data_IF_784332150644
#
_entry.id   IF_784332150644
#
_cell.length_a   1.000
_cell.length_b   1.000
_cell.length_c   1.000
_cell.angle_alpha   90.00
_cell.angle_beta   90.00
_cell.angle_gamma   90.00
#
_symmetry.space_group_name_H-M   'P 1'
#
loop_
_entity.id
_entity.type
_entity.pdbx_description
1 polymer ?
#
# COMPACT_ATOMS: atom_id res chain seq x y z
N UNK A 1 -27.07 -34.02 -44.36
CA UNK A 1 -26.13 -32.66 -43.36
C UNK A 1 -26.41 -32.30 -42.47
N UNK A 2 -25.77 -32.23 -41.22
CA UNK A 2 -26.16 -32.28 -39.66
C UNK A 2 -25.30 -30.84 -39.55
N UNK A 3 -26.49 -30.23 -38.88
CA UNK A 3 -26.36 -28.66 -38.91
C UNK A 3 -24.99 -28.55 -37.54
N UNK A 4 -24.17 -28.03 -37.87
CA UNK A 4 -23.08 -27.57 -36.66
C UNK A 4 -23.78 -26.73 -35.43
N UNK A 5 -24.10 -27.46 -34.21
CA UNK A 5 -24.12 -26.15 -33.44
C UNK A 5 -22.67 -25.39 -32.63
N UNK A 6 -23.52 -24.23 -32.92
CA UNK A 6 -22.06 -23.22 -32.35
C UNK A 6 -22.09 -22.74 -31.17
N UNK A 7 -21.89 -22.80 -30.56
CA UNK A 7 -21.82 -22.21 -28.96
C UNK A 7 -20.36 -21.37 -28.67
N UNK A 8 -21.22 -20.65 -27.77
CA UNK A 8 -19.76 -19.13 -27.18
C UNK A 8 -19.27 -19.44 -26.08
N UNK A 9 -19.46 -20.60 -25.04
CA UNK A 9 -18.95 -21.26 -24.23
C UNK A 9 -17.73 -21.71 -24.83
N UNK A 10 -16.46 -21.84 -24.19
CA UNK A 10 -15.09 -21.86 -24.70
C UNK A 10 -14.76 -23.17 -24.23
N UNK A 11 -14.98 -24.68 -24.43
CA UNK A 11 -14.94 -26.28 -23.77
C UNK A 11 -12.99 -26.36 -23.04
N UNK A 12 -12.65 -25.32 -23.61
CA UNK A 12 -10.96 -25.55 -22.86
C UNK A 12 -10.71 -24.23 -22.05
N UNK A 13 -11.90 -23.64 -21.51
CA UNK A 13 -11.89 -22.73 -20.22
C UNK A 13 -11.76 -23.83 -18.99
N UNK A 14 -10.31 -23.77 -18.35
CA UNK A 14 -10.04 -23.89 -17.30
C UNK A 14 -10.76 -22.88 -16.12
N UNK A 15 -11.80 -23.63 -15.01
CA UNK A 15 -12.13 -22.50 -14.31
C UNK A 15 -11.48 -22.44 -12.69
N UNK A 16 -10.28 -23.13 -13.01
CA UNK A 16 -9.69 -22.63 -11.97
C UNK A 16 -8.11 -21.44 -12.46
N UNK A 17 -8.41 -19.94 -11.96
CA UNK A 17 -7.27 -18.96 -11.85
C UNK A 17 -6.09 -19.82 -11.63
N UNK A 18 -5.28 -19.96 -12.79
CA UNK A 18 -4.38 -19.64 -12.22
C UNK A 18 -3.61 -19.16 -11.23
N UNK A 19 -3.41 -20.03 -9.70
CA UNK A 19 -2.10 -19.15 -8.75
C UNK A 19 -0.97 -19.04 -9.46
N UNK A 20 -1.07 -17.43 -10.55
CA UNK A 20 0.39 -17.26 -10.98
C UNK A 20 1.09 -16.91 -9.70
N UNK A 21 1.84 -17.59 -9.09
CA UNK A 21 3.34 -16.90 -7.93
C UNK A 21 3.92 -16.44 -8.78
N UNK A 22 3.99 -15.29 -9.41
CA UNK A 22 5.14 -14.15 -10.10
C UNK A 22 5.95 -14.46 -9.00
N UNK A 23 7.51 -15.28 -9.86
CA UNK A 23 8.46 -14.78 -9.35
C UNK A 23 9.16 -13.33 -9.41
N UNK A 24 8.40 -12.92 -7.58
CA UNK A 24 9.42 -11.59 -7.62
C UNK A 24 10.74 -10.87 -8.24
N UNK A 25 10.00 -10.29 -8.94
CA UNK A 25 10.71 -9.41 -10.17
C UNK A 25 10.96 -7.90 -9.67
N UNK A 26 12.29 -7.78 -10.43
CA UNK A 26 12.40 -6.12 -10.10
C UNK A 26 11.26 -5.23 -9.44
N UNK A 27 10.62 -5.35 -10.35
CA UNK A 27 9.20 -4.45 -10.61
C UNK A 27 8.61 -4.54 -9.55
N UNK A 28 8.30 -5.79 -8.76
CA UNK A 28 7.64 -6.12 -7.45
C UNK A 28 8.61 -5.52 -6.55
N UNK A 29 9.55 -5.98 -6.63
CA UNK A 29 10.89 -5.36 -5.38
C UNK A 29 10.36 -3.79 -5.19
N UNK A 30 10.67 -2.99 -6.80
CA UNK A 30 10.50 -1.65 -6.27
C UNK A 30 8.71 -1.50 -6.15
N UNK A 31 8.05 -1.84 -5.98
CA UNK A 31 6.40 -1.31 -5.96
C UNK A 31 6.96 -1.81 -3.97
N UNK A 32 7.55 -2.84 -3.33
CA UNK A 32 7.17 -2.74 -2.17
C UNK A 32 8.07 -1.95 -1.61
N UNK A 33 9.39 -1.35 -2.14
CA UNK A 33 10.07 -0.79 -1.85
C UNK A 33 9.28 1.02 -1.69
N UNK A 34 8.46 1.45 -2.79
CA UNK A 34 7.59 2.07 -2.51
C UNK A 34 6.98 2.29 -1.66
N UNK A 35 6.18 1.63 -1.63
CA UNK A 35 5.14 1.05 -0.16
C UNK A 35 5.79 1.65 0.84
N UNK A 36 6.95 1.11 1.26
CA UNK A 36 7.85 1.36 2.40
C UNK A 36 8.19 2.77 2.55
N UNK A 37 8.06 3.26 1.71
CA UNK A 37 8.62 5.06 1.55
C UNK A 37 7.38 5.97 2.12
N UNK A 38 6.11 4.97 1.60
CA UNK A 38 4.85 6.24 1.54
C UNK A 38 4.64 5.60 3.36
N UNK A 39 4.58 4.37 4.01
CA UNK A 39 4.43 4.10 5.34
C UNK A 39 5.23 5.01 6.38
N UNK A 40 6.49 4.85 5.87
CA UNK A 40 7.26 5.41 6.95
C UNK A 40 6.57 7.05 7.41
N UNK A 41 6.20 8.02 7.10
CA UNK A 41 5.77 9.30 7.23
C UNK A 41 4.72 8.54 8.62
N UNK A 42 3.63 7.47 8.61
CA UNK A 42 2.68 7.35 9.43
C UNK A 42 3.11 6.39 10.70
N UNK A 43 4.59 5.85 10.70
CA UNK A 43 5.27 5.05 11.72
C UNK A 43 6.09 6.59 12.32
N UNK A 44 6.29 7.44 11.80
CA UNK A 44 7.12 8.64 12.42
C UNK A 44 8.66 8.34 13.06
N UNK A 45 8.05 8.53 14.11
CA UNK A 45 9.48 8.02 15.49
C UNK A 45 8.97 6.60 16.04
N UNK A 46 7.98 5.92 15.63
CA UNK A 46 7.65 4.68 16.56
C UNK A 46 7.07 5.07 17.96
N UNK A 47 6.08 4.24 18.62
CA UNK A 47 5.39 4.21 19.85
C UNK A 47 6.20 4.81 20.52
N UNK A 48 7.75 4.58 20.90
CA UNK A 48 8.55 4.93 22.00
C UNK A 48 8.29 6.66 22.02
N UNK A 49 8.54 7.14 21.04
CA UNK A 49 8.88 8.71 20.72
C UNK A 49 7.24 9.01 20.78
N UNK A 50 6.08 8.74 20.98
CA UNK A 50 5.06 8.83 20.90
C UNK A 50 5.12 8.87 22.51
N UNK A 51 5.32 7.95 23.07
CA UNK A 51 5.17 8.29 24.42
C UNK A 51 5.85 9.41 25.21
N UNK A 52 7.30 9.32 24.63
CA UNK A 52 7.62 10.70 24.83
C UNK A 52 7.25 11.54 24.81
N UNK A 53 6.51 11.92 23.81
CA UNK A 53 5.88 13.52 23.42
C UNK A 53 4.79 13.52 24.31
N UNK A 54 4.01 12.30 24.81
CA UNK A 54 2.85 12.67 25.44
C UNK A 54 3.12 12.34 27.42
N UNK A 55 4.18 11.75 27.15
CA UNK A 55 4.63 11.71 28.73
C UNK A 55 5.14 13.37 29.20
N UNK A 56 5.38 14.31 28.08
CA UNK A 56 6.11 15.85 28.30
C UNK A 56 4.37 16.40 28.12
N UNK A 57 3.22 15.81 28.24
CA UNK A 57 2.10 16.57 28.04
C UNK A 57 2.12 17.55 26.31
N UNK A 58 2.61 16.77 25.75
CA UNK A 58 2.80 17.55 24.02
C UNK A 58 2.15 16.55 23.20
N UNK A 59 1.17 17.09 21.88
CA UNK A 59 0.73 16.07 21.02
C UNK A 59 2.09 16.01 20.02
N UNK A 60 1.95 15.00 19.25
CA UNK A 60 3.04 14.49 18.19
C UNK A 60 2.42 15.79 17.45
N UNK A 61 2.67 15.65 16.06
CA UNK A 61 2.57 16.71 14.68
C UNK A 61 1.28 15.70 13.92
N UNK A 62 1.46 14.49 13.78
CA UNK A 62 -0.21 14.29 12.98
C UNK A 62 -1.51 14.90 14.33
N UNK A 63 -1.14 14.14 15.75
CA UNK A 63 -2.22 14.06 16.18
C UNK A 63 -2.43 16.17 16.25
N UNK A 64 -1.60 17.12 16.30
CA UNK A 64 -2.14 18.67 15.77
C UNK A 64 -2.86 18.44 14.57
N UNK A 65 -2.24 17.97 13.52
CA UNK A 65 -2.52 18.26 12.02
C UNK A 65 -4.44 17.66 12.24
N UNK A 66 -4.65 16.60 12.59
CA UNK A 66 -5.84 16.12 12.72
C UNK A 66 -6.85 16.99 13.88
N UNK A 67 -6.36 17.66 14.93
CA UNK A 67 -7.15 18.51 15.70
C UNK A 67 -7.29 19.82 14.76
N UNK A 68 -6.54 20.20 13.69
CA UNK A 68 -6.54 21.25 12.80
C UNK A 68 -7.01 21.52 11.74
N UNK A 69 -7.44 19.99 11.09
CA UNK A 69 -8.42 20.24 9.80
C UNK A 69 -9.16 18.62 9.69
N UNK A 70 -10.13 17.88 9.66
CA UNK A 70 -10.43 17.03 8.87
C UNK A 70 -10.06 16.36 7.69
N UNK A 71 -9.61 17.43 6.61
CA UNK A 71 -8.82 16.66 5.40
C UNK A 71 -7.14 16.17 5.70
N UNK A 72 -7.30 14.75 4.89
CA UNK A 72 -6.05 14.47 4.84
C UNK A 72 -4.47 15.60 4.28
N UNK A 73 -4.01 15.17 4.99
CA UNK A 73 -2.33 15.80 4.84
C UNK A 73 -1.90 14.80 3.73
N UNK A 74 -1.17 15.95 2.30
CA UNK A 74 -0.54 15.54 0.71
C UNK A 74 0.68 15.64 1.87
N UNK A 75 1.24 14.14 1.77
CA UNK A 75 2.53 13.60 2.32
C UNK A 75 3.59 12.92 1.27
N UNK A 76 4.35 13.60 0.88
CA UNK A 76 5.86 13.55 -0.45
C UNK A 76 6.24 12.73 0.25
N UNK A 77 6.82 11.31 -0.68
CA UNK A 77 7.86 10.65 -0.22
C UNK A 77 9.37 10.71 -0.23
N UNK A 78 9.54 12.92 -0.69
CA UNK A 78 10.83 12.59 -0.80
C UNK A 78 11.71 13.38 0.60
N UNK A 79 10.89 13.13 1.83
CA UNK A 79 11.46 13.70 3.19
C UNK A 79 12.20 12.48 3.81
N UNK A 80 11.87 11.01 2.90
CA UNK A 80 12.13 9.87 3.60
C UNK A 80 12.48 8.82 2.85
N UNK A 81 13.04 9.18 1.72
CA UNK A 81 14.13 8.54 0.95
C UNK A 81 15.42 8.44 1.45
N UNK A 82 16.45 7.26 1.23
CA UNK A 82 18.29 7.66 1.49
C UNK A 82 18.62 8.38 1.03
N UNK A 83 19.34 9.48 2.05
CA UNK A 83 20.15 10.89 1.67
C UNK A 83 21.61 9.82 1.02
#
# INVERSE_FOLDING_TARGET
MSEAKYSLENPFQSTSEPEVLKPRGLYEEANELGKELLNKPLLGGGVDRILVQHSKDRMTVWERIKVLTDQEPNILYQNWGKV
#
